data_IF_748420596282
#
_entry.id   IF_748420596282
#
_cell.length_a   1.000
_cell.length_b   1.000
_cell.length_c   1.000
_cell.angle_alpha   90.00
_cell.angle_beta   90.00
_cell.angle_gamma   90.00
#
_symmetry.space_group_name_H-M   'P 1'
#
loop_
_entity.id
_entity.type
_entity.pdbx_description
1 polymer ?
#
# COMPACT_ATOMS: atom_id res chain seq x y z
N UNK A 1 -10.90 -3.35 13.34
CA UNK A 1 -10.23 -4.67 13.17
C UNK A 1 -10.90 -5.10 11.59
N UNK A 2 -10.14 -5.61 10.66
CA UNK A 2 -10.57 -5.70 9.15
C UNK A 2 -10.71 -6.95 9.25
N UNK A 3 -11.34 -7.94 8.64
CA UNK A 3 -11.88 -9.01 8.49
C UNK A 3 -10.95 -9.48 7.62
N UNK A 4 -10.74 -10.89 7.62
CA UNK A 4 -9.88 -12.25 6.97
C UNK A 4 -9.64 -11.73 5.54
N UNK A 5 -10.75 -11.69 4.65
CA UNK A 5 -11.24 -11.22 3.61
C UNK A 5 -10.18 -9.97 3.15
N UNK A 6 -10.56 -8.62 3.99
CA UNK A 6 -9.81 -7.43 3.78
C UNK A 6 -8.58 -7.28 3.86
N UNK A 7 -8.02 -8.04 5.21
CA UNK A 7 -6.64 -7.84 4.78
C UNK A 7 -6.05 -8.83 4.18
N UNK A 8 -6.21 -9.89 3.46
CA UNK A 8 -5.86 -10.45 2.74
C UNK A 8 -5.95 -10.17 1.50
N UNK A 9 -6.94 -9.15 0.77
CA UNK A 9 -6.96 -8.17 0.21
C UNK A 9 -5.33 -6.78 0.08
N UNK A 10 -5.36 -6.18 0.91
CA UNK A 10 -4.74 -4.98 1.46
C UNK A 10 -3.30 -6.07 1.50
N UNK A 11 -2.85 -7.10 1.96
CA UNK A 11 -1.38 -7.66 1.73
C UNK A 11 -1.51 -8.18 0.02
N UNK A 12 -2.42 -8.45 -0.36
CA UNK A 12 -1.64 -8.67 -2.05
C UNK A 12 -1.98 -7.50 -2.49
N UNK A 13 -2.73 -6.52 -2.43
CA UNK A 13 -2.40 -4.63 -3.07
C UNK A 13 -1.29 -4.72 -2.88
N UNK A 14 -0.65 -4.34 -1.50
CA UNK A 14 0.43 -4.13 -1.48
C UNK A 14 1.90 -4.64 -1.63
N UNK A 15 1.68 -6.11 -2.01
CA UNK A 15 2.52 -6.95 -2.98
C UNK A 15 2.85 -6.99 -4.26
N UNK A 16 1.75 -6.07 -4.99
CA UNK A 16 1.48 -6.17 -6.18
C UNK A 16 2.30 -4.50 -6.38
N UNK A 17 1.79 -3.85 -5.94
CA UNK A 17 2.24 -2.42 -5.45
C UNK A 17 3.53 -2.19 -5.67
N UNK A 18 4.12 -3.02 -4.32
CA UNK A 18 5.76 -2.80 -4.09
C UNK A 18 6.49 -4.32 -5.09
N UNK A 19 6.38 -4.59 -6.08
CA UNK A 19 6.48 -5.88 -6.75
C UNK A 19 8.03 -4.96 -7.54
N UNK A 20 7.87 -3.93 -7.91
CA UNK A 20 9.45 -3.47 -8.27
C UNK A 20 10.03 -2.62 -7.45
N UNK A 21 9.85 -2.47 -6.16
CA UNK A 21 10.31 -1.63 -4.69
C UNK A 21 11.04 -2.42 -4.31
N UNK A 22 12.38 -2.43 -4.26
CA UNK A 22 13.76 -2.68 -3.60
C UNK A 22 13.42 -3.96 -2.23
N UNK A 23 13.73 -4.50 -1.44
CA UNK A 23 12.58 -5.14 -0.20
C UNK A 23 13.84 -3.87 0.85
N UNK A 24 14.94 -3.41 0.40
CA UNK A 24 15.62 -2.14 1.19
C UNK A 24 15.43 -1.13 1.60
N UNK A 25 14.50 -0.89 0.67
CA UNK A 25 13.46 0.35 0.70
C UNK A 25 12.43 0.24 1.53
N UNK A 26 12.73 0.01 2.93
CA UNK A 26 11.62 -0.56 4.01
C UNK A 26 10.68 0.94 3.77
N UNK A 27 11.00 2.29 4.11
CA UNK A 27 10.49 3.23 3.78
C UNK A 27 9.43 3.50 2.95
N UNK A 28 9.54 3.59 1.61
CA UNK A 28 8.92 3.75 0.79
C UNK A 28 7.99 2.72 1.15
N UNK A 29 7.98 1.15 1.02
CA UNK A 29 7.16 -0.10 1.40
C UNK A 29 6.01 0.29 2.46
N UNK A 30 6.88 1.00 3.90
CA UNK A 30 5.77 1.42 4.73
C UNK A 30 5.29 2.51 4.60
N UNK A 31 5.32 3.47 3.54
CA UNK A 31 4.18 4.54 3.11
C UNK A 31 3.54 4.26 2.63
N UNK A 32 3.99 3.33 1.63
CA UNK A 32 2.01 2.36 0.48
C UNK A 32 2.03 1.77 1.39
N UNK A 33 1.93 0.89 2.24
CA UNK A 33 1.20 0.35 3.63
C UNK A 33 0.43 0.85 4.34
N UNK A 34 0.68 2.11 4.99
CA UNK A 34 0.31 3.34 5.55
C UNK A 34 -0.94 4.13 4.76
N UNK A 35 -0.42 4.31 3.82
CA UNK A 35 -1.78 4.97 2.47
C UNK A 35 -2.93 4.34 2.65
N UNK A 36 -2.54 2.59 1.95
CA UNK A 36 -3.59 1.69 1.91
C UNK A 36 -4.58 1.35 2.53
N UNK A 37 -3.64 0.97 4.08
CA UNK A 37 -4.61 0.99 5.04
C UNK A 37 -5.23 2.18 5.46
N UNK A 38 -5.16 3.50 5.31
CA UNK A 38 -5.95 4.55 5.45
C UNK A 38 -6.90 4.57 4.36
N UNK A 39 -6.49 3.83 2.82
CA UNK A 39 -8.03 4.21 2.38
C UNK A 39 -9.10 3.02 2.88
N UNK A 40 -8.78 1.75 3.34
CA UNK A 40 -9.29 1.07 3.84
C UNK A 40 -10.15 1.07 5.39
N UNK A 41 -9.34 1.97 5.90
CA UNK A 41 -10.23 2.36 6.92
C UNK A 41 -11.40 3.50 7.08
N UNK A 42 -11.05 3.99 5.78
CA UNK A 42 -11.99 5.18 5.28
C UNK A 42 -13.31 4.79 4.77
N UNK A 43 -13.04 3.32 4.51
CA UNK A 43 -14.41 2.10 3.68
C UNK A 43 -13.74 1.67 1.75
N UNK A 44 -12.63 2.29 1.69
CA UNK A 44 -12.58 1.81 0.12
C UNK A 44 -11.88 1.01 0.49
N UNK A 45 -12.61 -0.45 0.13
CA UNK A 45 -11.97 -1.94 0.29
C UNK A 45 -12.28 -2.51 -1.61
N UNK A 46 -12.01 -1.53 -2.72
CA UNK A 46 -11.76 -1.86 -3.61
C UNK A 46 -10.80 -2.24 -4.24
N UNK A 47 -10.54 -3.74 -5.03
CA UNK A 47 -9.03 -3.78 -5.34
C UNK A 47 -8.51 -2.69 -6.47
N UNK A 48 -8.58 -1.98 -7.39
CA UNK A 48 -8.98 -0.91 -8.06
C UNK A 48 -7.93 0.35 -7.04
N UNK A 49 -9.18 0.81 -6.56
CA UNK A 49 -8.88 1.93 -6.06
C UNK A 49 -8.06 1.73 -4.83
N UNK A 50 -7.47 0.72 -3.81
CA UNK A 50 -6.62 0.32 -3.42
C UNK A 50 -5.27 0.34 -3.67
N UNK A 51 -5.34 -0.02 -5.33
CA UNK A 51 -3.97 -0.28 -6.16
C UNK A 51 -3.58 0.58 -6.39
N UNK A 52 -4.87 2.10 -7.02
CA UNK A 52 -4.14 3.62 -7.49
C UNK A 52 -3.62 4.24 -6.51
N UNK A 53 -4.35 4.15 -4.91
CA UNK A 53 -3.79 4.90 -3.88
C UNK A 53 -1.93 4.09 -3.67
N UNK A 54 -1.82 3.09 -3.70
CA UNK A 54 -0.60 2.36 -3.28
C UNK A 54 0.28 3.29 -4.56
N UNK A 55 -0.05 2.94 -5.97
CA UNK A 55 0.76 3.46 -6.82
C UNK A 55 0.81 5.21 -6.46
N UNK A 56 0.10 5.50 -6.25
CA UNK A 56 -0.33 7.17 -6.08
C UNK A 56 1.36 7.55 -5.08
N UNK A 57 0.86 6.76 -3.46
CA UNK A 57 2.06 6.93 -2.58
C UNK A 57 3.44 6.24 -3.05
N UNK A 58 3.54 5.36 -3.79
CA UNK A 58 4.98 5.17 -4.51
C UNK A 58 5.16 6.16 -5.03
N UNK A 59 4.24 7.10 -6.15
CA UNK A 59 5.07 8.01 -6.91
C UNK A 59 5.34 9.35 -6.08
N UNK A 60 4.91 9.44 -4.74
CA UNK A 60 4.72 10.47 -4.26
C UNK A 60 6.10 9.96 -2.71
N UNK A 61 6.76 8.53 -2.79
CA UNK A 61 6.79 8.56 -1.37
C UNK A 61 8.54 9.06 -1.42
N UNK A 62 9.03 9.90 -0.43
CA UNK A 62 10.28 10.70 -0.19
C UNK A 62 11.59 9.21 -0.99
N UNK A 63 12.03 10.01 -1.98
CA UNK A 63 12.92 8.66 -2.01
C UNK A 63 14.22 9.19 -1.87
N UNK A 64 14.38 9.89 -0.58
CA UNK A 64 15.10 10.42 -0.05
C UNK A 64 15.80 9.77 1.45
N UNK A 65 14.97 8.67 1.76
CA UNK A 65 14.97 8.06 3.11
C UNK A 65 16.79 7.51 3.24
N UNK A 66 17.54 7.70 2.37
CA UNK A 66 18.80 7.14 2.07
C UNK A 66 19.80 6.74 3.23
#
# INVERSE_FOLDING_TARGET
MFDTATTTLLRAVLDEVCESVSHCEIGARTHVASKILEAATRGEVSPDELRQVGRDALSHAPTMWR
#
